data_IF_716167463135
#
_entry.id   IF_716167463135
#
_cell.length_a   1.000
_cell.length_b   1.000
_cell.length_c   1.000
_cell.angle_alpha   90.00
_cell.angle_beta   90.00
_cell.angle_gamma   90.00
#
_symmetry.space_group_name_H-M   'P 1'
#
loop_
_entity.id
_entity.type
_entity.pdbx_description
1 polymer ?
#
# COMPACT_ATOMS: atom_id res chain seq x y z
N UNK A 1 10.76 -14.52 -2.87
CA UNK A 1 9.22 -13.54 -2.45
C UNK A 1 8.39 -13.76 -1.28
N UNK A 2 8.08 -12.60 -1.07
CA UNK A 2 7.40 -12.61 0.21
C UNK A 2 5.86 -12.16 0.28
N UNK A 3 4.63 -12.32 0.25
CA UNK A 3 3.42 -11.58 0.55
C UNK A 3 2.93 -11.36 1.94
N UNK A 4 2.51 -10.00 1.74
CA UNK A 4 1.99 -9.59 3.18
C UNK A 4 0.55 -8.71 3.17
N UNK A 5 -0.04 -9.58 3.46
CA UNK A 5 -1.73 -8.98 3.51
C UNK A 5 -1.64 -7.94 4.78
N UNK A 6 -2.31 -6.71 4.25
CA UNK A 6 -2.55 -5.92 5.15
C UNK A 6 -3.94 -5.41 5.84
N UNK A 7 -4.98 -6.41 5.30
CA UNK A 7 -6.17 -6.15 5.21
C UNK A 7 -7.41 -5.88 4.40
N UNK A 8 -8.26 -6.00 4.10
CA UNK A 8 -9.29 -5.65 3.25
C UNK A 8 -8.85 -6.05 1.94
N UNK A 9 -8.43 -4.90 0.98
CA UNK A 9 -7.75 -5.58 -0.46
C UNK A 9 -6.12 -5.22 -0.38
N UNK A 10 -5.65 -4.93 0.24
CA UNK A 10 -4.49 -4.38 0.58
C UNK A 10 -3.30 -5.82 1.19
N UNK A 11 -1.96 -5.15 0.18
CA UNK A 11 -1.37 -6.35 0.11
C UNK A 11 0.11 -5.60 0.00
N UNK A 12 1.49 -5.89 0.33
CA UNK A 12 2.93 -6.09 -0.07
C UNK A 12 3.21 -7.07 -0.60
N UNK A 13 3.88 -7.15 -2.00
CA UNK A 13 4.73 -7.98 -2.13
C UNK A 13 5.96 -7.57 -2.64
N UNK A 14 7.07 -8.37 -1.59
CA UNK A 14 8.20 -8.05 -1.49
C UNK A 14 8.87 -9.26 -2.66
N UNK A 15 9.68 -8.54 -3.71
CA UNK A 15 10.83 -9.84 -4.39
C UNK A 15 11.82 -8.22 -4.63
N UNK A 16 12.15 -8.81 -6.15
CA UNK A 16 13.52 -7.68 -6.73
C UNK A 16 12.59 -5.85 -6.53
N UNK A 17 11.86 -5.88 -6.49
CA UNK A 17 10.66 -4.55 -6.15
C UNK A 17 10.03 -5.00 -5.09
N UNK A 18 9.69 -3.80 -4.12
CA UNK A 18 8.77 -3.88 -3.29
C UNK A 18 7.26 -2.96 -3.65
N UNK A 19 6.23 -3.67 -3.98
CA UNK A 19 4.86 -3.26 -4.50
C UNK A 19 3.67 -3.55 -3.54
N UNK A 20 3.12 -2.29 -3.62
CA UNK A 20 1.76 -2.00 -2.05
C UNK A 20 1.16 -1.97 -3.08
N UNK A 21 -0.08 -2.36 -3.30
CA UNK A 21 -1.28 -2.84 -3.73
C UNK A 21 -2.32 -2.43 -3.28
N UNK A 22 -3.45 -1.53 -3.12
CA UNK A 22 -4.48 -1.16 -2.45
C UNK A 22 -4.13 -0.33 -0.96
N UNK A 23 -3.52 0.35 -1.02
CA UNK A 23 -2.94 0.52 0.57
C UNK A 23 -4.18 1.42 0.97
N UNK A 24 -5.23 0.83 1.93
CA UNK A 24 -6.32 1.46 2.60
C UNK A 24 -5.98 0.91 4.06
N UNK A 25 -5.01 2.21 4.70
CA UNK A 25 -4.63 1.83 5.87
C UNK A 25 -5.29 2.66 6.48
N UNK A 26 -5.21 4.21 6.55
CA UNK A 26 -5.38 5.24 7.63
C UNK A 26 -7.49 4.88 7.31
N UNK A 27 -8.07 4.25 8.64
CA UNK A 27 -9.17 4.55 9.09
C UNK A 27 -9.55 3.09 8.62
N UNK A 28 -8.72 2.13 7.98
CA UNK A 28 -9.11 0.67 8.05
C UNK A 28 -8.63 0.08 9.38
N UNK A 29 -10.13 -0.73 9.92
CA UNK A 29 -9.98 -1.30 11.33
C UNK A 29 -9.15 -2.41 11.93
N UNK A 30 -8.47 -3.17 10.81
CA UNK A 30 -7.72 -4.26 11.04
C UNK A 30 -6.57 -3.91 9.96
N UNK A 31 -5.96 -2.79 9.76
CA UNK A 31 -4.63 -2.27 9.64
C UNK A 31 -3.49 -1.98 10.65
N UNK A 32 -2.52 -3.43 10.71
CA UNK A 32 -2.02 -3.32 11.53
C UNK A 32 -0.73 -2.47 11.40
N UNK A 33 -0.24 -1.98 10.21
CA UNK A 33 1.03 -0.99 10.18
C UNK A 33 0.77 0.54 9.58
N UNK A 34 1.50 1.30 9.97
CA UNK A 34 1.18 2.80 9.09
C UNK A 34 1.91 3.18 8.26
N UNK A 35 1.02 3.92 7.19
CA UNK A 35 1.56 4.36 5.93
C UNK A 35 3.06 4.47 5.34
N UNK A 36 3.78 5.13 6.24
CA UNK A 36 5.28 5.71 6.85
C UNK A 36 5.93 4.94 7.33
N UNK A 37 5.71 3.53 7.72
CA UNK A 37 6.39 2.81 8.16
C UNK A 37 6.91 1.67 6.51
N UNK A 38 5.96 1.87 5.48
CA UNK A 38 6.32 0.85 4.82
C UNK A 38 6.85 1.39 3.17
N UNK A 39 7.98 0.93 2.84
CA UNK A 39 8.36 0.72 1.60
C UNK A 39 8.29 0.83 0.41
N UNK A 40 7.95 1.20 -0.47
CA UNK A 40 7.44 0.73 -2.16
C UNK A 40 8.44 1.26 -3.16
N UNK A 41 8.51 0.78 -3.97
CA UNK A 41 9.19 0.90 -5.62
C UNK A 41 7.87 1.34 -6.57
N UNK A 42 6.65 0.26 -6.28
CA UNK A 42 5.62 0.95 -6.89
C UNK A 42 4.74 0.71 -5.49
N UNK A 43 3.67 1.63 -6.42
CA UNK A 43 2.37 1.42 -5.64
C UNK A 43 1.08 1.26 -6.81
N UNK A 44 -0.10 -0.21 -6.21
CA UNK A 44 -0.97 -0.27 -7.38
C UNK A 44 -2.50 0.09 -6.94
N UNK A 45 -3.03 0.63 -7.24
CA UNK A 45 -4.42 0.93 -7.45
C UNK A 45 -5.41 0.34 -7.82
N UNK A 46 -6.16 -0.88 -7.70
CA UNK A 46 -7.41 -1.39 -8.58
C UNK A 46 -8.34 -0.61 -8.96
N UNK A 47 -8.87 0.60 -8.17
CA UNK A 47 -9.40 1.56 -8.76
C UNK A 47 -9.99 2.88 -7.62
N UNK A 48 -10.49 3.87 -8.19
CA UNK A 48 -10.55 5.06 -6.83
C UNK A 48 -11.14 5.18 -5.49
N UNK A 49 -11.70 3.78 -5.15
CA UNK A 49 -12.90 4.09 -3.68
C UNK A 49 -11.42 4.25 -3.07
N UNK A 50 -12.08 4.93 -1.92
CA UNK A 50 -11.24 4.99 -0.78
C UNK A 50 -11.24 4.05 0.23
N UNK A 51 -11.52 3.04 -0.13
CA UNK A 51 -11.25 1.53 0.57
C UNK A 51 -10.22 0.58 -0.31
N UNK A 52 -9.92 1.02 -1.56
CA UNK A 52 -8.92 0.46 -2.20
C UNK A 52 -7.48 1.91 -2.35
N UNK A 53 -7.91 3.25 -2.82
CA UNK A 53 -7.00 3.85 -3.26
C UNK A 53 -6.28 4.47 -1.32
N UNK A 54 -6.56 4.55 -1.30
CA UNK A 54 -6.31 4.79 1.03
C UNK A 54 -5.49 5.86 0.82
N UNK A 55 -4.16 5.41 1.42
CA UNK A 55 -3.00 5.83 1.56
C UNK A 55 -2.12 5.96 0.39
N UNK A 56 -2.32 5.87 -0.77
CA UNK A 56 -1.60 5.73 -2.49
C UNK A 56 -0.84 6.90 -2.35
N UNK A 57 -1.58 7.85 -2.65
CA UNK A 57 -0.69 9.29 -2.95
C UNK A 57 0.02 9.79 -1.81
N UNK A 58 -0.11 8.87 -0.62
CA UNK A 58 1.05 9.81 0.53
C UNK A 58 2.40 8.99 0.84
N UNK A 59 2.30 7.33 0.70
CA UNK A 59 3.07 6.45 0.64
C UNK A 59 4.15 6.78 -0.50
N UNK A 60 3.59 6.91 -1.82
CA UNK A 60 4.32 7.90 -3.31
C UNK A 60 5.41 8.97 -2.63
N UNK A 61 4.36 9.99 -2.39
CA UNK A 61 5.34 11.22 -1.98
C UNK A 61 6.48 10.80 -0.90
N UNK A 62 6.49 9.43 0.17
CA UNK A 62 7.47 9.57 1.36
C UNK A 62 8.59 8.94 0.26
N UNK A 63 7.83 7.72 -0.41
CA UNK A 63 8.76 6.44 -0.89
C UNK A 63 9.55 6.73 -2.14
N UNK A 64 9.17 8.17 -2.52
CA UNK A 64 9.44 8.45 -3.80
C UNK A 64 8.93 7.63 -5.43
N UNK A 65 8.24 6.00 -5.17
CA UNK A 65 7.45 5.57 -5.81
C UNK A 65 6.38 5.70 -6.81
N UNK A 66 6.52 5.30 -8.04
CA UNK A 66 5.31 5.52 -9.32
C UNK A 66 4.25 4.73 -8.52
N UNK A 67 3.22 5.68 -8.66
CA UNK A 67 1.60 5.33 -8.44
C UNK A 67 0.32 4.87 -9.37
#
# INVERSE_FOLDING_TARGET
>A
MKIIYLGHAGFVVQGSLTIIIDPFLTGNPVATIRPDELRADLVLVTHGHQDHMGDAAEIARYTGSTV
#
